data_IF_698053824259
#
_entry.id   IF_698053824259
#
_cell.length_a   1.000
_cell.length_b   1.000
_cell.length_c   1.000
_cell.angle_alpha   90.00
_cell.angle_beta   90.00
_cell.angle_gamma   90.00
#
_symmetry.space_group_name_H-M   'P 1'
#
loop_
_entity.id
_entity.type
_entity.pdbx_description
1 polymer ?
#
# COMPACT_ATOMS: atom_id res chain seq x y z
N UNK A 1 12.82 -8.24 -19.35
CA UNK A 1 12.45 -9.44 -18.46
C UNK A 1 13.44 -9.02 -17.33
N UNK A 2 12.40 -9.24 -16.14
CA UNK A 2 12.79 -8.69 -14.98
C UNK A 2 14.05 -9.34 -14.28
N UNK A 3 15.10 -8.68 -13.90
CA UNK A 3 16.13 -9.61 -13.74
C UNK A 3 15.78 -11.26 -12.55
N UNK A 4 16.32 -11.96 -12.60
CA UNK A 4 16.07 -13.30 -12.20
C UNK A 4 15.99 -12.72 -9.86
N UNK A 5 17.13 -12.04 -9.95
CA UNK A 5 16.92 -11.42 -8.57
C UNK A 5 15.72 -10.17 -8.14
N UNK A 6 15.31 -9.66 -9.12
CA UNK A 6 13.87 -8.49 -8.91
C UNK A 6 12.70 -9.35 -8.94
N UNK A 7 12.64 -10.77 -9.19
CA UNK A 7 11.20 -11.17 -8.70
C UNK A 7 11.17 -12.70 -7.85
N UNK A 8 12.71 -12.41 -6.91
CA UNK A 8 13.08 -13.75 -5.84
C UNK A 8 12.78 -12.09 -4.69
N UNK A 9 13.14 -11.12 -5.04
CA UNK A 9 12.89 -9.69 -4.22
C UNK A 9 11.33 -9.57 -4.18
N UNK A 10 10.36 -10.00 -5.35
CA UNK A 10 9.10 -8.91 -5.42
C UNK A 10 8.43 -10.30 -4.27
N UNK A 11 8.81 -11.69 -4.53
CA UNK A 11 8.34 -12.79 -4.11
C UNK A 11 8.40 -12.63 -2.34
N UNK A 12 9.48 -12.31 -1.79
CA UNK A 12 9.92 -12.08 -0.61
C UNK A 12 9.07 -10.93 -0.13
N UNK A 13 9.34 -9.90 -0.32
CA UNK A 13 7.83 -8.84 -0.14
C UNK A 13 6.34 -9.38 0.11
N UNK A 14 6.50 -10.07 -0.74
CA UNK A 14 4.82 -10.24 -0.95
C UNK A 14 4.62 -11.25 0.29
N UNK A 15 5.51 -12.07 0.79
CA UNK A 15 5.06 -12.84 1.47
C UNK A 15 5.02 -12.16 2.88
N UNK A 16 6.22 -11.31 3.19
CA UNK A 16 6.36 -10.53 4.14
C UNK A 16 5.07 -9.80 4.40
N UNK A 17 4.66 -9.06 3.43
CA UNK A 17 3.80 -7.87 3.70
C UNK A 17 2.41 -8.96 3.76
N UNK A 18 1.71 -10.00 3.27
CA UNK A 18 0.93 -10.90 3.43
C UNK A 18 0.42 -11.28 4.77
N UNK A 19 2.15 -11.83 5.04
CA UNK A 19 1.93 -12.52 6.89
C UNK A 19 1.46 -11.15 8.08
N UNK A 20 2.03 -10.27 7.50
CA UNK A 20 1.72 -9.24 7.99
C UNK A 20 0.11 -8.11 8.27
N UNK A 21 -0.17 -8.00 6.83
CA UNK A 21 -1.51 -7.81 6.50
C UNK A 21 -2.34 -8.89 7.85
N UNK A 22 -2.15 -10.08 7.32
CA UNK A 22 -3.28 -10.70 7.68
C UNK A 22 -3.17 -10.96 9.31
N UNK A 23 -2.00 -10.66 10.58
CA UNK A 23 -1.41 -10.49 11.31
C UNK A 23 -2.52 -9.12 11.95
N UNK A 24 -2.73 -7.94 11.25
CA UNK A 24 -3.07 -6.61 11.16
C UNK A 24 -4.72 -6.85 11.38
N UNK A 25 -5.35 -8.19 10.18
CA UNK A 25 -6.98 -8.52 10.49
C UNK A 25 -7.08 -9.26 11.61
N UNK A 26 -6.64 -9.85 11.86
CA UNK A 26 -6.24 -10.91 13.31
C UNK A 26 -6.33 -9.97 14.27
N UNK A 27 -5.54 -8.95 14.50
CA UNK A 27 -6.12 -7.86 15.17
C UNK A 27 -7.09 -7.17 15.73
N UNK A 28 -7.38 -6.73 14.64
CA UNK A 28 -9.06 -6.00 14.15
C UNK A 28 -10.14 -6.69 14.49
N UNK A 29 -10.08 -8.25 13.88
CA UNK A 29 -11.36 -8.74 14.71
C UNK A 29 -11.05 -9.25 15.86
N UNK A 30 -9.91 -9.92 16.50
CA UNK A 30 -9.85 -9.77 17.68
C UNK A 30 -10.24 -8.48 18.96
N UNK A 31 -9.84 -7.19 18.37
CA UNK A 31 -10.70 -6.13 19.13
C UNK A 31 -11.94 -6.13 19.20
N UNK A 32 -12.26 -6.18 17.96
CA UNK A 32 -13.70 -5.97 17.81
C UNK A 32 -14.48 -7.02 18.26
N UNK A 33 -13.82 -8.48 19.00
CA UNK A 33 -14.35 -9.37 19.06
C UNK A 33 -14.88 -8.94 20.82
N UNK A 34 -13.36 -8.76 21.46
CA UNK A 34 -13.63 -8.23 23.02
C UNK A 34 -14.25 -6.85 23.10
N UNK A 35 -14.47 -6.07 22.30
CA UNK A 35 -15.28 -4.45 22.59
C UNK A 35 -16.96 -5.35 22.56
N UNK A 36 -17.20 -6.33 21.59
CA UNK A 36 -18.55 -6.43 21.42
C UNK A 36 -18.83 -7.46 23.36
N UNK A 37 -18.12 -8.57 23.52
CA UNK A 37 -17.95 -9.09 25.08
C UNK A 37 -17.98 -8.12 25.83
N UNK A 38 -17.17 -7.31 26.13
CA UNK A 38 -16.81 -5.72 27.17
C UNK A 38 -18.29 -5.06 27.06
N UNK A 39 -18.52 -4.80 25.77
CA UNK A 39 -19.78 -4.19 25.54
C UNK A 39 -21.48 -4.95 26.43
N UNK A 40 -21.55 -5.76 25.34
CA UNK A 40 -22.73 -6.53 25.85
C UNK A 40 -22.99 -8.13 27.22
N UNK A 41 -21.63 -8.35 27.40
CA UNK A 41 -21.77 -8.72 28.40
C UNK A 41 -21.44 -8.48 29.97
N UNK A 42 -20.43 -7.34 30.24
CA UNK A 42 -20.10 -6.78 31.36
C UNK A 42 -20.61 -5.17 31.53
N UNK A 43 -21.51 -4.77 29.97
CA UNK A 43 -22.30 -3.42 29.89
C UNK A 43 -20.97 -2.42 30.19
N UNK A 44 -19.70 -2.28 30.10
CA UNK A 44 -18.92 -1.27 30.49
C UNK A 44 -17.95 -1.47 28.93
N UNK A 45 -18.16 -0.35 28.22
CA UNK A 45 -18.22 0.20 27.09
C UNK A 45 -16.42 0.57 27.17
N UNK A 46 -15.60 -0.12 26.14
CA UNK A 46 -14.28 0.28 26.26
C UNK A 46 -14.56 1.85 25.91
N UNK A 47 -13.80 2.95 26.37
CA UNK A 47 -13.52 4.10 25.35
C UNK A 47 -11.84 4.02 24.51
N UNK A 48 -12.09 4.37 23.64
CA UNK A 48 -10.68 4.32 22.93
C UNK A 48 -10.05 3.56 22.26
N UNK A 49 -11.06 2.33 21.92
CA UNK A 49 -11.05 1.47 21.06
C UNK A 49 -10.95 1.37 19.58
N UNK A 50 -12.17 2.71 19.26
CA UNK A 50 -11.88 3.62 17.89
C UNK A 50 -10.22 3.80 17.71
N UNK A 51 -9.76 4.55 19.12
CA UNK A 51 -8.17 4.81 18.44
C UNK A 51 -6.76 3.74 18.30
N UNK A 52 -7.51 2.54 19.38
CA UNK A 52 -6.74 1.31 18.95
C UNK A 52 -7.01 0.62 17.82
N UNK A 53 -8.06 0.76 17.25
CA UNK A 53 -8.22 -0.28 16.08
C UNK A 53 -7.48 0.50 14.60
N UNK A 54 -7.39 2.13 14.97
CA UNK A 54 -7.00 2.99 13.84
C UNK A 54 -5.50 2.51 13.53
N UNK A 55 -4.83 1.70 14.41
CA UNK A 55 -3.34 1.49 14.33
C UNK A 55 -3.41 0.12 13.34
N UNK A 56 -3.73 -0.93 13.45
CA UNK A 56 -3.99 -1.75 12.20
C UNK A 56 -4.31 -1.61 11.62
N UNK A 57 -5.38 -1.22 11.08
CA UNK A 57 -6.76 -0.54 9.99
C UNK A 57 -5.39 0.62 9.11
N UNK A 58 -4.60 1.24 9.44
CA UNK A 58 -4.03 2.10 8.69
C UNK A 58 -2.80 1.27 7.89
N UNK A 59 -2.39 0.76 8.76
CA UNK A 59 -1.31 -0.42 8.27
C UNK A 59 -1.45 -1.55 6.98
N UNK A 60 -2.69 -2.04 7.51
CA UNK A 60 -3.46 -2.75 6.81
C UNK A 60 -4.07 -1.80 5.31
N UNK A 61 -4.84 -1.17 4.97
CA UNK A 61 -4.90 0.05 4.33
C UNK A 61 -3.65 -0.21 3.41
N UNK A 62 -2.81 0.58 3.80
CA UNK A 62 -1.33 0.88 2.98
C UNK A 62 -0.74 -0.17 2.32
N UNK A 63 -0.52 -1.50 3.52
CA UNK A 63 0.36 -2.58 2.97
C UNK A 63 -0.65 -3.41 1.87
N UNK A 64 -1.55 -3.49 2.42
CA UNK A 64 -2.63 -3.73 1.41
C UNK A 64 -2.80 -3.26 0.16
N UNK A 65 -2.95 -1.74 -0.06
CA UNK A 65 -2.60 -1.30 -1.48
C UNK A 65 -1.42 -1.59 -2.39
N UNK A 66 -0.54 -1.71 -1.02
CA UNK A 66 0.93 -2.13 -1.66
C UNK A 66 1.40 -3.68 -2.10
N UNK A 67 0.77 -4.03 -1.73
CA UNK A 67 0.09 -5.82 -2.39
C UNK A 67 -0.31 -5.49 -3.29
N UNK A 68 -1.58 -4.91 -3.55
CA UNK A 68 -2.50 -5.25 -4.93
C UNK A 68 -1.13 -4.77 -5.68
N UNK A 69 -0.72 -3.50 -5.37
CA UNK A 69 0.08 -3.01 -6.95
C UNK A 69 1.13 -3.84 -7.35
N UNK A 70 1.69 -4.78 -6.50
CA UNK A 70 2.74 -5.72 -6.90
C UNK A 70 1.95 -6.94 -7.60
N UNK A 71 0.31 -7.32 -7.19
CA UNK A 71 -0.09 -8.47 -8.06
C UNK A 71 -0.63 -7.64 -9.63
N UNK A 72 -0.27 -6.38 -9.71
CA UNK A 72 -0.93 -5.79 -11.10
C UNK A 72 -2.52 -5.58 -11.38
N UNK A 73 -2.89 -6.35 -10.15
CA UNK A 73 -4.31 -6.97 -10.19
C UNK A 73 -5.05 -4.90 -9.99
N UNK A 74 -4.40 -3.92 -9.89
CA UNK A 74 -5.05 -2.59 -10.32
C UNK A 74 -4.79 -1.64 -11.11
N UNK A 75 -3.56 -2.01 -11.46
CA UNK A 75 -2.78 -1.10 -12.89
C UNK A 75 -3.13 -1.79 -14.22
N UNK A 76 -3.82 -3.09 -14.54
CA UNK A 76 -4.82 -3.28 -15.63
C UNK A 76 -5.46 -2.79 -15.05
N UNK A 77 -5.55 -1.29 -16.52
CA UNK A 77 -7.07 -0.81 -16.63
C UNK A 77 -7.52 -1.63 -17.79
N UNK A 78 -8.40 -2.41 -16.77
CA UNK A 78 -9.32 -3.78 -17.51
C UNK A 78 -10.81 -3.12 -18.02
N UNK A 79 -10.57 -1.90 -17.99
CA UNK A 79 -12.27 -1.23 -18.69
C UNK A 79 -11.13 -0.78 -19.99
N UNK A 80 -9.83 -0.22 -20.28
CA UNK A 80 -9.46 0.17 -21.42
C UNK A 80 -9.52 -0.77 -22.22
N UNK A 81 -8.87 -2.23 -21.17
CA UNK A 81 -8.80 -3.34 -22.08
C UNK A 81 -9.95 -3.93 -22.91
N UNK A 82 -11.10 -3.64 -22.62
CA UNK A 82 -12.64 -3.94 -23.42
C UNK A 82 -12.81 -3.19 -24.43
N UNK A 83 -12.25 -1.60 -24.49
CA UNK A 83 -12.12 -0.75 -25.37
C UNK A 83 -11.67 -0.98 -26.44
N UNK A 84 -10.00 -1.25 -26.02
CA UNK A 84 -8.57 -1.11 -27.34
C UNK A 84 -7.97 -2.41 -27.34
N UNK A 85 -8.50 -2.54 -28.92
CA UNK A 85 -7.79 -3.97 -29.08
C UNK A 85 -6.32 -4.13 -29.92
N UNK A 86 -5.76 -2.80 -29.63
CA UNK A 86 -4.41 -2.95 -30.45
C UNK A 86 -3.72 -2.89 -29.00
N UNK A 87 -2.49 -3.74 -29.25
CA UNK A 87 -1.59 -4.54 -28.43
C UNK A 87 -0.51 -3.20 -28.30
N UNK A 88 -0.09 -2.37 -29.34
CA UNK A 88 0.84 -1.06 -29.89
C UNK A 88 0.22 -0.07 -28.44
N UNK A 89 -1.09 0.07 -28.99
CA UNK A 89 -1.80 1.40 -27.59
C UNK A 89 -1.57 0.84 -26.32
N UNK A 90 -2.21 -0.23 -26.21
CA UNK A 90 -1.76 -1.04 -24.81
C UNK A 90 -0.80 -0.75 -24.08
N UNK A 91 0.09 -1.10 -24.37
CA UNK A 91 1.69 -1.17 -24.12
C UNK A 91 1.71 0.94 -23.67
N UNK A 92 1.78 1.45 -25.17
CA UNK A 92 1.79 3.07 -24.44
C UNK A 92 0.95 3.81 -23.08
N UNK A 93 -0.25 3.18 -23.29
CA UNK A 93 -0.66 3.23 -22.27
C UNK A 93 -0.38 3.22 -20.72
N UNK A 94 -0.18 1.98 -20.72
CA UNK A 94 0.64 1.40 -19.59
C UNK A 94 1.76 1.89 -19.45
N UNK A 95 2.51 2.09 -19.93
CA UNK A 95 3.77 3.13 -19.73
C UNK A 95 3.49 4.71 -19.14
N UNK A 96 2.72 4.57 -19.99
CA UNK A 96 1.97 6.03 -19.53
C UNK A 96 1.60 6.27 -18.16
N UNK A 97 0.65 4.93 -17.48
CA UNK A 97 0.05 4.94 -16.15
C UNK A 97 1.07 5.08 -15.44
N UNK A 98 2.23 4.14 -15.57
CA UNK A 98 3.43 3.91 -14.86
C UNK A 98 3.89 5.05 -14.72
N UNK A 99 4.26 5.83 -15.26
CA UNK A 99 4.64 7.01 -15.39
C UNK A 99 4.17 7.66 -14.42
N UNK A 100 2.64 8.04 -14.53
CA UNK A 100 2.04 8.99 -13.52
C UNK A 100 2.05 8.42 -12.55
N UNK A 101 1.64 7.25 -11.95
CA UNK A 101 2.00 6.37 -10.76
C UNK A 101 3.00 6.95 -10.10
N UNK A 102 4.38 6.89 -10.61
CA UNK A 102 5.84 7.32 -10.09
C UNK A 102 5.80 8.52 -10.19
N UNK A 103 5.28 9.91 -10.61
CA UNK A 103 5.10 11.27 -11.07
C UNK A 103 4.28 11.37 -9.47
N UNK A 104 2.97 11.12 -9.43
CA UNK A 104 2.37 11.33 -8.14
C UNK A 104 2.47 10.56 -7.07
N UNK A 105 2.70 9.32 -6.77
CA UNK A 105 3.35 8.73 -5.67
C UNK A 105 4.89 9.55 -5.20
N UNK A 106 5.46 9.98 -5.85
CA UNK A 106 6.87 10.82 -5.34
C UNK A 106 6.08 12.18 -5.16
N UNK A 107 5.55 12.84 -5.68
CA UNK A 107 4.95 13.94 -4.96
C UNK A 107 4.17 13.58 -3.80
N UNK A 108 3.50 12.66 -3.88
CA UNK A 108 2.81 12.07 -2.35
C UNK A 108 4.11 11.55 -1.17
N UNK A 109 5.28 11.19 -1.87
CA UNK A 109 5.84 10.16 -0.74
C UNK A 109 6.42 11.77 -0.31
N UNK A 110 6.74 13.09 -0.61
CA UNK A 110 7.37 14.01 0.09
C UNK A 110 6.88 14.51 0.77
N UNK A 111 5.37 14.60 0.44
CA UNK A 111 4.12 15.13 1.39
C UNK A 111 4.07 14.52 2.70
N UNK A 112 4.22 12.94 2.77
CA UNK A 112 3.93 12.19 3.45
C UNK A 112 5.18 12.19 4.41
N UNK A 113 6.37 12.59 4.10
CA UNK A 113 7.56 12.46 4.93
C UNK A 113 7.72 14.11 5.63
N UNK A 114 7.14 14.98 5.17
CA UNK A 114 7.03 16.14 5.68
C UNK A 114 6.10 16.13 6.61
N UNK A 115 4.81 15.35 6.53
CA UNK A 115 4.12 15.42 7.31
C UNK A 115 4.34 14.40 8.64
N UNK A 116 5.33 12.92 8.44
CA UNK A 116 5.92 12.45 9.64
C UNK A 116 6.50 13.74 10.19
N UNK A 117 7.77 14.12 9.40
CA UNK A 117 8.72 14.91 9.89
C UNK A 117 8.38 15.99 11.19
N UNK A 118 6.63 16.63 10.88
CA UNK A 118 6.08 17.63 11.43
C UNK A 118 4.90 16.63 13.08
N UNK A 119 4.71 15.65 12.38
CA UNK A 119 4.03 15.25 13.63
C UNK A 119 4.95 14.10 14.75
N UNK A 120 5.97 13.72 14.62
CA UNK A 120 7.76 13.57 15.33
C UNK A 120 7.74 14.70 16.53
N UNK A 121 7.78 16.09 15.24
CA UNK A 121 8.16 17.07 16.35
C UNK A 121 7.03 17.80 17.60
N UNK A 122 5.85 17.76 17.12
CA UNK A 122 4.61 17.98 17.65
C UNK A 122 4.56 16.93 18.63
N UNK A 123 4.83 15.45 18.22
CA UNK A 123 4.82 14.39 19.49
C UNK A 123 3.29 14.47 19.36
N UNK A 124 2.93 14.09 18.28
CA UNK A 124 1.27 14.01 17.98
C UNK A 124 0.81 12.38 19.06
N UNK A 125 0.38 12.62 19.77
CA UNK A 125 -0.33 11.90 20.67
C UNK A 125 -1.83 11.68 20.57
N UNK A 126 -2.09 10.29 20.90
CA UNK A 126 -4.04 10.01 20.93
C UNK A 126 -4.75 10.34 22.10
N UNK A 127 -5.82 11.14 22.04
CA UNK A 127 -6.80 12.03 22.75
C UNK A 127 -7.32 10.86 24.01
N UNK A 128 -7.26 9.87 23.89
CA UNK A 128 -7.88 8.86 25.17
C UNK A 128 -6.83 8.10 25.35
N UNK A 129 -5.74 7.07 24.57
CA UNK A 129 -5.05 6.12 25.14
C UNK A 129 -3.64 6.77 25.19
N UNK A 130 -3.30 8.16 24.69
CA UNK A 130 -1.79 8.89 24.87
C UNK A 130 -0.89 8.19 24.05
N UNK A 131 -1.31 7.25 22.78
CA UNK A 131 -0.62 6.51 22.11
C UNK A 131 0.08 7.53 21.29
N UNK A 132 1.48 6.97 20.84
CA UNK A 132 2.05 7.57 19.70
C UNK A 132 1.68 7.77 18.21
N UNK A 133 0.73 8.44 17.61
CA UNK A 133 0.13 8.46 16.26
C UNK A 133 0.96 8.55 15.34
N UNK A 134 2.55 9.04 15.34
CA UNK A 134 3.46 9.00 14.83
C UNK A 134 3.82 7.85 13.83
N UNK A 135 3.47 6.81 14.79
CA UNK A 135 3.69 4.96 13.86
C UNK A 135 2.83 4.54 12.94
N UNK A 136 1.71 5.53 12.77
CA UNK A 136 0.19 5.55 11.98
C UNK A 136 0.98 6.21 10.52
N UNK A 137 1.50 7.36 10.95
CA UNK A 137 1.92 8.46 10.11
C UNK A 137 3.02 7.85 9.33
N UNK A 138 3.58 7.08 10.13
CA UNK A 138 4.88 6.17 9.69
C UNK A 138 4.65 5.17 8.43
N UNK A 139 3.03 4.54 8.70
CA UNK A 139 3.10 3.31 7.92
C UNK A 139 2.44 4.17 6.16
N UNK A 140 2.02 5.56 6.23
CA UNK A 140 2.31 6.23 5.01
C UNK A 140 3.23 6.22 4.09
N UNK A 141 4.81 6.64 4.52
CA UNK A 141 6.07 6.60 4.16
C UNK A 141 5.97 5.54 4.02
N UNK A 142 6.10 4.18 4.64
CA UNK A 142 6.16 3.05 3.81
C UNK A 142 5.73 2.36 2.91
N UNK A 143 3.92 2.15 2.75
CA UNK A 143 3.42 2.27 1.98
C UNK A 143 3.59 2.84 0.59
N UNK A 144 3.39 3.93 0.38
CA UNK A 144 3.68 5.14 -0.59
C UNK A 144 4.96 4.80 -1.39
N UNK A 145 6.22 4.24 -0.58
CA UNK A 145 6.92 3.90 -0.92
C UNK A 145 7.64 3.01 -1.48
N UNK A 146 7.01 1.71 -1.01
CA UNK A 146 6.95 0.41 -1.53
C UNK A 146 5.74 0.35 -3.05
N UNK A 147 5.09 1.10 -3.13
CA UNK A 147 4.15 1.34 -4.33
C UNK A 147 5.17 1.97 -5.08
N UNK A 148 5.64 3.16 -4.67
CA UNK A 148 6.83 3.47 -6.01
C UNK A 148 7.86 2.45 -6.23
N UNK A 149 8.34 1.89 -5.60
CA UNK A 149 9.30 0.73 -6.11
C UNK A 149 8.94 -0.21 -6.69
N UNK A 150 7.39 -0.82 -6.62
CA UNK A 150 6.67 -1.40 -7.95
C UNK A 150 6.46 -1.23 -8.94
N UNK A 151 6.02 0.27 -8.78
CA UNK A 151 5.77 1.05 -10.38
C UNK A 151 6.95 0.78 -11.32
N UNK A 152 8.34 1.15 -10.12
CA UNK A 152 9.37 1.75 -11.46
C UNK A 152 9.73 0.01 -12.01
N UNK A 153 9.78 -0.81 -11.11
CA UNK A 153 9.93 -2.41 -12.05
C UNK A 153 9.04 -2.57 -12.88
N UNK A 154 7.99 -2.59 -12.76
CA UNK A 154 6.95 -2.00 -13.86
C UNK A 154 6.79 -1.63 -14.98
N UNK A 155 7.19 -0.05 -14.50
CA UNK A 155 7.99 0.38 -16.38
C UNK A 155 9.12 0.00 -16.77
N UNK A 156 9.78 -0.66 -15.83
CA UNK A 156 11.52 -1.28 -16.71
C UNK A 156 10.63 -1.97 -17.81
N UNK A 157 9.94 -2.87 -16.96
CA UNK A 157 9.24 -4.01 -17.63
C UNK A 157 8.32 -3.28 -19.20
N UNK A 158 7.81 -2.52 -18.86
CA UNK A 158 7.09 -1.92 -20.19
C UNK A 158 7.80 -1.31 -21.15
N UNK A 159 8.93 -0.36 -20.52
CA UNK A 159 10.01 -0.16 -21.28
C UNK A 159 11.15 -1.75 -22.30
N UNK A 160 10.92 -1.90 -21.40
CA UNK A 160 12.12 -3.66 -22.23
C UNK A 160 11.15 -4.21 -22.95
N UNK A 161 9.62 -4.67 -22.53
CA UNK A 161 8.87 -5.67 -24.38
C UNK A 161 8.70 -4.19 -25.56
N UNK A 162 8.51 -2.61 -25.11
CA UNK A 162 8.76 -1.41 -26.24
C UNK A 162 10.04 -2.06 -27.24
N UNK A 163 10.62 -2.16 -26.15
CA UNK A 163 12.70 -2.07 -27.73
C UNK A 163 12.37 -3.67 -27.74
N UNK A 164 12.01 -4.76 -27.22
CA UNK A 164 12.42 -6.21 -27.79
C UNK A 164 11.41 -6.44 -28.82
N UNK A 165 9.89 -5.59 -29.10
CA UNK A 165 9.36 -5.74 -30.57
C UNK A 165 9.36 -4.66 -31.40
N UNK A 166 10.35 -4.45 -31.12
CA UNK A 166 11.17 -3.19 -32.47
C UNK A 166 12.41 -4.11 -32.89
N UNK A 167 12.61 -5.39 -32.63
CA UNK A 167 13.95 -6.33 -33.28
C UNK A 167 13.35 -7.00 -34.51
N UNK A 168 11.90 -7.32 -34.55
CA UNK A 168 11.17 -8.18 -35.49
C UNK A 168 10.54 -7.48 -36.66
#
# INVERSE_FOLDING_TARGET
MLAPWEKKFCGFMYSVQSIFIVGCILACVGIMCVQIVLRYVFHAPLMGVEELLYFPTIWLYLLGGANASLERSHIACGVINVYVKSERTMKILNLFQALVVIGVGTWLLYWAVWYLSYALKVNKVGTIIHYPLVINDASLVVGIFLMIVYAVFEFKEYLCEIFSKKVN
#
